data_IF_506344627477
#
_entry.id   IF_506344627477
#
_cell.length_a   1.000
_cell.length_b   1.000
_cell.length_c   1.000
_cell.angle_alpha   90.00
_cell.angle_beta   90.00
_cell.angle_gamma   90.00
#
_symmetry.space_group_name_H-M   'P 1'
#
loop_
_entity.id
_entity.type
_entity.pdbx_description
1 polymer ?
#
# COMPACT_ATOMS: atom_id res chain seq x y z
N UNK A 1 -27.75 -3.43 -3.39
CA UNK A 1 -26.83 -2.06 -3.89
C UNK A 1 -26.19 -1.49 -3.47
N UNK A 2 -27.87 -0.12 -3.33
CA UNK A 2 -27.80 1.25 -3.12
C UNK A 2 -27.41 1.29 -1.91
N UNK A 3 -28.27 0.01 -0.73
CA UNK A 3 -28.72 0.31 0.49
C UNK A 3 -27.03 -0.28 1.18
N UNK A 4 -26.20 -1.08 0.33
CA UNK A 4 -24.63 -1.59 1.11
C UNK A 4 -24.18 -0.44 0.80
N UNK A 5 -24.19 0.35 -0.28
CA UNK A 5 -23.18 1.63 -0.94
C UNK A 5 -23.28 2.30 0.56
N UNK A 6 -24.73 2.52 0.87
CA UNK A 6 -24.67 3.79 2.12
C UNK A 6 -24.65 3.38 3.06
N UNK A 7 -24.70 2.11 3.69
CA UNK A 7 -24.37 1.77 4.32
C UNK A 7 -22.66 1.05 4.92
N UNK A 8 -21.83 1.39 3.87
CA UNK A 8 -20.53 0.98 3.70
C UNK A 8 -19.91 2.76 3.64
N UNK A 9 -20.78 3.36 3.15
CA UNK A 9 -20.68 4.87 3.39
C UNK A 9 -21.02 5.53 4.67
N UNK A 10 -21.90 4.91 4.99
CA UNK A 10 -21.97 4.89 6.71
C UNK A 10 -20.97 4.80 7.43
N UNK A 11 -20.70 3.39 7.55
CA UNK A 11 -19.91 2.92 8.59
C UNK A 11 -18.20 3.83 8.43
N UNK A 12 -18.05 4.17 6.90
CA UNK A 12 -17.11 4.58 7.03
C UNK A 12 -16.63 6.04 7.17
N UNK A 13 -17.71 6.78 6.98
CA UNK A 13 -17.72 8.05 8.39
C UNK A 13 -17.99 8.07 9.27
N UNK A 14 -18.54 7.29 9.69
CA UNK A 14 -18.57 6.94 11.30
C UNK A 14 -17.00 6.54 12.00
N UNK A 15 -16.25 5.29 11.50
CA UNK A 15 -15.16 5.60 11.36
C UNK A 15 -13.99 6.32 10.89
N UNK A 16 -14.36 7.19 10.05
CA UNK A 16 -13.77 8.93 10.29
C UNK A 16 -14.52 10.15 10.66
N UNK A 17 -14.87 9.67 11.62
CA UNK A 17 -15.84 10.80 12.17
C UNK A 17 -14.44 12.05 12.99
N UNK A 18 -13.47 11.32 13.40
CA UNK A 18 -12.81 12.57 14.00
C UNK A 18 -12.01 13.32 12.81
N UNK A 19 -12.05 12.84 11.90
CA UNK A 19 -11.20 13.45 10.70
C UNK A 19 -12.48 14.77 10.51
N UNK A 20 -13.52 14.30 10.01
CA UNK A 20 -14.56 15.14 9.67
C UNK A 20 -14.51 16.15 10.69
N UNK A 21 -14.52 16.13 11.96
CA UNK A 21 -14.73 17.43 12.50
C UNK A 21 -12.86 18.28 12.83
N UNK A 22 -12.38 17.71 12.35
CA UNK A 22 -11.23 18.26 12.23
C UNK A 22 -10.83 19.05 11.06
N UNK A 23 -11.95 18.56 9.54
CA UNK A 23 -11.82 18.96 8.49
C UNK A 23 -13.16 20.64 8.45
N UNK A 24 -14.43 20.35 9.17
CA UNK A 24 -15.13 20.96 9.72
C UNK A 24 -14.59 22.00 10.41
N UNK A 25 -13.82 21.68 11.43
CA UNK A 25 -12.96 22.59 12.35
C UNK A 25 -12.48 24.13 11.34
N UNK A 26 -11.54 23.42 10.55
CA UNK A 26 -10.36 24.44 9.92
C UNK A 26 -10.97 24.65 8.89
N UNK A 27 -12.16 24.54 7.94
CA UNK A 27 -12.98 25.02 7.15
C UNK A 27 -14.01 26.22 7.62
N UNK A 28 -14.21 25.99 8.88
CA UNK A 28 -14.96 26.79 10.07
C UNK A 28 -14.05 28.49 10.23
N UNK A 29 -12.71 27.67 10.98
CA UNK A 29 -12.01 28.65 11.21
C UNK A 29 -11.55 29.44 10.24
N UNK A 30 -11.40 29.35 9.06
CA UNK A 30 -10.82 29.96 7.44
C UNK A 30 -12.08 30.83 7.09
N UNK A 31 -12.82 30.53 7.02
CA UNK A 31 -14.40 30.99 6.06
C UNK A 31 -14.97 32.01 7.20
N UNK A 32 -14.32 32.07 8.37
CA UNK A 32 -14.67 32.83 9.87
C UNK A 32 -13.86 34.04 9.84
N UNK A 33 -12.45 33.77 9.59
CA UNK A 33 -11.44 34.90 9.42
C UNK A 33 -11.67 35.96 7.98
N UNK A 34 -11.95 34.73 7.09
CA UNK A 34 -12.37 35.84 5.85
C UNK A 34 -13.64 36.63 5.90
N UNK A 35 -14.74 35.99 6.65
CA UNK A 35 -15.84 37.13 7.20
C UNK A 35 -15.84 38.16 7.81
N UNK A 36 -15.03 37.62 8.96
CA UNK A 36 -14.68 39.09 9.90
C UNK A 36 -13.64 39.67 9.71
N UNK A 37 -12.72 39.65 8.19
CA UNK A 37 -12.18 40.65 7.88
C UNK A 37 -13.27 41.50 6.64
N UNK A 38 -14.28 40.88 6.01
CA UNK A 38 -14.80 41.62 5.19
C UNK A 38 -16.00 42.29 6.14
N UNK A 39 -16.77 42.03 7.06
CA UNK A 39 -17.33 42.69 7.81
C UNK A 39 -16.74 44.10 8.74
N UNK A 40 -15.29 43.61 9.26
CA UNK A 40 -14.62 45.19 9.18
C UNK A 40 -15.03 45.68 8.35
N UNK A 41 -14.61 45.59 7.31
CA UNK A 41 -14.52 47.06 6.06
C UNK A 41 -15.70 47.56 5.92
N UNK A 42 -17.10 46.32 6.06
CA UNK A 42 -18.08 46.82 5.68
C UNK A 42 -19.26 46.50 6.56
N UNK A 43 -19.63 47.31 7.97
CA UNK A 43 -20.18 46.96 8.71
C UNK A 43 -21.70 46.92 8.40
N UNK A 44 -22.02 47.56 7.57
CA UNK A 44 -23.17 47.05 7.01
C UNK A 44 -24.26 46.40 6.80
N UNK A 45 -23.12 45.16 6.06
CA UNK A 45 -23.91 43.86 5.56
C UNK A 45 -23.61 42.81 6.68
N UNK A 46 -23.19 42.76 8.08
CA UNK A 46 -23.77 42.15 8.97
C UNK A 46 -24.70 41.59 9.48
N UNK A 47 -25.19 40.14 8.96
CA UNK A 47 -26.26 39.65 9.24
C UNK A 47 -25.94 38.08 9.41
N UNK A 48 -26.70 37.70 10.53
CA UNK A 48 -27.08 36.31 11.11
C UNK A 48 -26.65 35.58 9.67
N UNK A 49 -27.56 35.79 9.15
CA UNK A 49 -27.70 34.49 8.07
C UNK A 49 -26.27 34.50 7.50
N UNK A 50 -25.21 35.63 7.70
CA UNK A 50 -24.00 35.23 7.32
C UNK A 50 -23.15 33.57 8.00
N UNK A 51 -23.42 34.05 8.80
CA UNK A 51 -22.69 33.14 10.43
C UNK A 51 -23.55 31.57 9.92
N UNK A 52 -24.39 31.80 9.52
CA UNK A 52 -25.31 30.07 9.26
C UNK A 52 -24.82 29.55 7.96
N UNK A 53 -24.95 30.62 6.92
CA UNK A 53 -24.09 30.15 5.56
C UNK A 53 -22.63 29.84 5.82
N UNK A 54 -21.79 30.39 6.90
CA UNK A 54 -20.27 30.10 6.97
C UNK A 54 -20.25 28.24 7.52
N UNK A 55 -21.76 28.08 8.71
CA UNK A 55 -21.54 26.83 9.48
C UNK A 55 -21.81 25.73 8.33
N UNK A 56 -22.91 26.21 7.52
CA UNK A 56 -23.46 25.09 6.43
C UNK A 56 -22.31 24.97 5.58
N UNK A 57 -21.30 25.77 4.56
CA UNK A 57 -20.18 25.52 4.20
C UNK A 57 -19.36 24.71 4.38
N UNK A 58 -19.12 24.97 6.12
CA UNK A 58 -17.57 24.32 6.59
C UNK A 58 -18.14 22.94 6.85
N UNK A 59 -19.62 22.50 7.01
CA UNK A 59 -20.21 21.30 7.25
C UNK A 59 -20.00 20.48 5.75
N UNK A 60 -20.44 21.30 4.66
CA UNK A 60 -20.61 20.70 3.66
C UNK A 60 -18.92 20.34 2.96
N UNK A 61 -18.24 20.70 3.38
CA UNK A 61 -16.72 20.93 3.22
C UNK A 61 -16.07 19.80 3.73
N UNK A 62 -16.61 19.47 5.03
CA UNK A 62 -16.39 18.15 6.10
C UNK A 62 -16.93 16.89 4.81
N UNK A 63 -18.13 16.75 4.80
CA UNK A 63 -18.36 15.81 4.07
C UNK A 63 -17.64 15.45 3.17
N UNK A 64 -17.49 16.49 1.91
CA UNK A 64 -16.51 16.60 0.72
C UNK A 64 -15.21 15.98 1.39
N UNK A 65 -14.28 16.46 2.12
CA UNK A 65 -13.27 15.71 2.22
C UNK A 65 -13.07 14.30 2.71
N UNK A 66 -14.68 13.33 2.94
CA UNK A 66 -14.45 12.32 3.31
C UNK A 66 -14.56 11.34 2.41
N UNK A 67 -15.24 11.70 1.27
CA UNK A 67 -16.03 11.24 0.14
C UNK A 67 -14.47 10.36 -0.33
N UNK A 68 -14.77 8.92 -0.75
CA UNK A 68 -13.28 8.24 -0.74
C UNK A 68 -12.95 8.50 -2.23
N UNK A 69 -11.75 9.19 -2.42
CA UNK A 69 -11.09 9.03 -3.83
C UNK A 69 -10.94 8.03 -4.25
N UNK A 70 -10.53 7.63 -5.76
CA UNK A 70 -10.30 6.34 -6.03
C UNK A 70 -8.74 6.57 -6.51
N UNK A 71 -8.32 7.65 -6.57
CA UNK A 71 -6.42 8.37 -6.82
C UNK A 71 -6.12 9.25 -5.62
N UNK A 72 -5.08 9.10 -5.27
CA UNK A 72 -4.61 10.32 -4.47
C UNK A 72 -3.00 10.54 -5.65
N UNK A 73 -2.15 11.54 -5.59
CA UNK A 73 -1.23 11.66 -5.38
C UNK A 73 -0.23 12.34 -4.17
N UNK A 74 0.97 11.55 -3.95
CA UNK A 74 1.90 12.14 -2.92
C UNK A 74 2.57 12.69 -3.58
N UNK A 75 3.29 14.05 -3.26
CA UNK A 75 4.75 14.55 -4.10
C UNK A 75 5.27 14.67 -2.54
N UNK A 76 6.89 14.13 -3.09
CA UNK A 76 7.77 14.14 -2.27
C UNK A 76 8.65 14.81 -2.68
N UNK A 77 10.17 15.43 -1.60
CA UNK A 77 11.20 16.27 -1.90
C UNK A 77 11.88 15.83 -3.04
N UNK A 78 12.04 16.68 -3.95
CA UNK A 78 12.91 16.43 -5.13
C UNK A 78 11.81 15.97 -6.61
N UNK A 79 11.08 16.52 -6.52
CA UNK A 79 9.67 16.03 -7.37
C UNK A 79 9.36 14.70 -7.78
N UNK A 80 9.72 13.77 -6.91
CA UNK A 80 9.14 12.50 -6.48
C UNK A 80 8.19 12.45 -6.45
N UNK A 81 7.19 11.65 -7.03
CA UNK A 81 6.05 11.42 -6.81
C UNK A 81 5.65 9.83 -7.14
N UNK A 82 4.48 9.73 -5.84
CA UNK A 82 4.10 8.54 -5.27
C UNK A 82 2.48 8.72 -5.39
N UNK A 83 1.91 7.50 -6.49
CA UNK A 83 0.87 7.38 -6.73
C UNK A 83 -0.10 6.41 -5.70
N UNK A 84 -0.85 6.69 -5.47
CA UNK A 84 -1.90 5.41 -4.68
C UNK A 84 -3.18 5.43 -5.27
N UNK A 85 -3.65 4.10 -5.50
CA UNK A 85 -4.31 4.55 -6.91
C UNK A 85 -5.65 2.81 -6.04
N UNK A 86 -6.64 2.63 -6.20
CA UNK A 86 -7.90 1.63 -6.06
C UNK A 86 -8.23 0.92 -7.37
N UNK A 87 -7.62 -0.18 -7.19
CA UNK A 87 -7.74 -1.23 -8.50
C UNK A 87 -6.84 -2.25 -7.99
N UNK A 88 -6.65 -3.45 -9.45
CA UNK A 88 -6.28 -4.36 -9.31
C UNK A 88 -4.67 -4.97 -9.29
N UNK A 89 -3.56 -5.38 -8.37
CA UNK A 89 -2.80 -5.54 -8.62
C UNK A 89 -1.49 -6.08 -10.39
N UNK A 90 -2.41 -6.95 -10.69
CA UNK A 90 -2.46 -7.37 -11.57
C UNK A 90 -2.53 -7.03 -13.48
N UNK A 91 -3.62 -5.61 -12.89
CA UNK A 91 -4.07 -4.87 -14.34
C UNK A 91 -2.90 -3.67 -14.31
N UNK A 92 -1.69 -4.19 -14.94
CA UNK A 92 -1.15 -2.98 -15.00
C UNK A 92 -0.63 -2.90 -16.39
N UNK A 93 0.43 -1.60 -16.42
CA UNK A 93 0.52 -1.67 -18.17
C UNK A 93 1.49 -2.71 -18.80
N UNK A 94 1.83 -3.38 -19.85
CA UNK A 94 2.86 -3.40 -20.68
C UNK A 94 4.88 -3.33 -20.28
N UNK A 95 5.50 -3.57 -19.69
CA UNK A 95 7.02 -3.33 -19.09
C UNK A 95 6.78 -2.88 -17.91
N UNK A 96 5.53 -3.33 -17.20
CA UNK A 96 5.73 -2.78 -15.72
C UNK A 96 6.75 -3.45 -14.33
N UNK A 97 6.84 -2.99 -13.69
CA UNK A 97 7.57 -3.97 -12.45
C UNK A 97 5.98 -4.51 -11.39
N UNK A 98 5.55 -5.75 -11.09
CA UNK A 98 4.91 -5.88 -9.91
C UNK A 98 5.31 -6.51 -9.13
N UNK A 99 5.55 -6.10 -8.02
CA UNK A 99 5.78 -6.36 -6.76
C UNK A 99 4.78 -7.53 -5.89
N UNK A 100 5.53 -8.55 -5.46
CA UNK A 100 4.65 -9.54 -4.68
C UNK A 100 5.41 -10.14 -4.00
N UNK A 101 4.54 -9.65 -2.32
CA UNK A 101 4.73 -10.00 -0.89
C UNK A 101 4.73 -11.73 -1.08
N UNK A 102 5.69 -11.91 -0.19
CA UNK A 102 5.76 -13.52 -0.48
C UNK A 102 6.66 -14.26 1.11
N UNK A 103 6.83 -15.45 1.23
CA UNK A 103 7.23 -15.45 2.58
C UNK A 103 8.41 -16.11 2.62
N UNK A 104 9.84 -16.55 3.62
CA UNK A 104 11.12 -16.42 3.32
C UNK A 104 11.25 -17.34 3.01
N UNK A 105 10.95 -18.57 2.32
CA UNK A 105 11.10 -19.66 1.37
C UNK A 105 10.51 -19.41 0.40
N UNK A 106 9.72 -18.64 -0.11
CA UNK A 106 9.56 -18.20 -1.70
C UNK A 106 8.94 -19.24 -1.98
N UNK A 107 7.58 -20.00 -1.12
CA UNK A 107 7.05 -21.41 -1.63
C UNK A 107 5.77 -20.84 -2.85
N UNK A 108 5.74 -21.92 -2.98
CA UNK A 108 4.52 -21.54 -4.51
C UNK A 108 3.34 -22.53 -4.23
N UNK A 109 3.40 -23.09 -3.31
CA UNK A 109 2.16 -24.62 -2.97
C UNK A 109 1.23 -24.23 -2.66
N UNK A 110 0.04 -24.06 -3.46
CA UNK A 110 -1.77 -23.99 -2.68
C UNK A 110 -1.77 -24.35 -1.62
N UNK A 111 -1.71 -25.91 -1.58
CA UNK A 111 -2.15 -27.20 -1.20
C UNK A 111 -1.68 -26.83 0.38
N UNK A 112 -2.64 -28.18 1.24
CA UNK A 112 -2.36 -27.84 2.66
C UNK A 112 -2.25 -26.90 3.18
N UNK A 113 -2.81 -25.12 2.85
CA UNK A 113 -2.71 -24.43 3.20
C UNK A 113 -1.31 -23.61 3.43
N UNK A 114 -0.24 -24.45 2.89
CA UNK A 114 1.22 -23.06 2.91
C UNK A 114 0.50 -22.31 2.42
N UNK A 115 0.28 -21.44 1.53
CA UNK A 115 0.04 -20.25 1.13
C UNK A 115 -1.94 -19.76 0.63
N UNK A 116 -1.85 -19.18 1.64
CA UNK A 116 -3.72 -19.22 1.08
C UNK A 116 -3.92 -18.33 -0.42
N UNK A 117 -4.88 -19.01 -0.57
CA UNK A 117 -4.94 -18.59 -2.38
C UNK A 117 -5.82 -17.27 -2.84
N UNK A 118 -6.61 -16.79 -1.61
CA UNK A 118 -6.63 -15.30 -1.33
C UNK A 118 -6.07 -14.65 -1.44
N UNK A 119 -4.85 -14.62 -0.87
CA UNK A 119 -3.50 -13.53 -0.34
C UNK A 119 -2.87 -13.09 -1.89
N UNK A 120 -2.48 -11.94 -1.76
CA UNK A 120 -1.90 -11.79 -3.04
C UNK A 120 -0.18 -12.26 -3.42
N UNK A 121 0.02 -13.19 -3.05
CA UNK A 121 0.95 -14.45 -2.93
C UNK A 121 0.32 -15.27 -3.45
N UNK A 122 -1.25 -16.09 -2.97
CA UNK A 122 -1.78 -16.96 -4.01
C UNK A 122 -2.07 -16.57 -5.16
N UNK A 123 -2.69 -15.29 -5.18
CA UNK A 123 -3.38 -15.22 -6.51
C UNK A 123 -2.40 -14.73 -7.44
N UNK A 124 -1.02 -14.40 -7.33
CA UNK A 124 0.18 -14.35 -7.79
C UNK A 124 0.30 -15.65 -8.37
N UNK A 125 0.54 -16.66 -7.64
CA UNK A 125 1.11 -18.25 -7.68
C UNK A 125 0.07 -18.36 -9.23
N UNK A 126 -0.99 -18.24 -9.06
CA UNK A 126 -2.76 -18.84 -9.68
C UNK A 126 -2.63 -17.96 -11.03
N UNK A 127 -2.57 -16.73 -11.12
CA UNK A 127 -2.36 -15.81 -12.38
C UNK A 127 -0.84 -16.17 -12.68
N UNK A 128 -0.01 -16.51 -12.72
CA UNK A 128 1.17 -16.88 -13.06
C UNK A 128 1.04 -18.20 -14.14
N UNK A 129 1.08 -19.01 -12.83
CA UNK A 129 0.22 -20.59 -13.60
C UNK A 129 -0.18 -20.57 -14.49
N UNK A 130 -1.59 -19.83 -14.82
CA UNK A 130 -2.59 -19.54 -15.75
C UNK A 130 -1.96 -18.79 -16.85
N UNK A 131 -1.06 -17.81 -16.85
CA UNK A 131 -0.66 -17.27 -17.95
C UNK A 131 0.64 -17.99 -18.43
N UNK A 132 1.02 -18.79 -17.67
CA UNK A 132 2.77 -19.28 -18.22
C UNK A 132 2.52 -20.96 -17.87
N UNK A 133 1.28 -21.34 -18.35
CA UNK A 133 1.46 -22.74 -17.92
C UNK A 133 2.21 -23.97 -18.74
N UNK A 134 3.00 -23.91 -19.61
CA UNK A 134 4.77 -24.32 -19.97
C UNK A 134 5.47 -24.06 -18.95
N UNK A 135 6.06 -22.95 -18.18
CA UNK A 135 6.84 -22.54 -17.19
C UNK A 135 6.72 -23.57 -15.76
N UNK A 136 7.83 -23.74 -15.21
CA UNK A 136 7.85 -24.17 -13.77
C UNK A 136 7.81 -22.86 -12.93
N UNK A 137 7.36 -22.37 -12.39
CA UNK A 137 7.10 -21.22 -11.13
C UNK A 137 8.79 -21.79 -10.53
N UNK A 138 8.80 -22.38 -9.97
CA UNK A 138 9.81 -22.84 -8.97
C UNK A 138 11.26 -23.19 -9.45
N UNK A 139 10.95 -23.96 -10.78
CA UNK A 139 12.33 -23.71 -11.57
C UNK A 139 13.00 -22.09 -12.13
N UNK A 140 12.03 -21.44 -12.18
CA UNK A 140 12.02 -19.65 -12.39
C UNK A 140 12.85 -18.91 -11.77
N UNK A 141 12.24 -19.66 -10.32
CA UNK A 141 12.61 -18.92 -9.21
C UNK A 141 13.86 -19.20 -8.57
N UNK A 142 14.63 -20.56 -8.92
CA UNK A 142 15.75 -21.24 -8.13
C UNK A 142 16.99 -20.39 -9.25
N UNK A 143 16.20 -20.51 -11.06
CA UNK A 143 17.55 -19.76 -11.40
C UNK A 143 17.49 -18.59 -11.53
N UNK A 144 16.18 -17.68 -11.37
CA UNK A 144 16.46 -16.01 -10.75
C UNK A 144 17.16 -16.24 -9.45
N UNK A 145 16.99 -16.66 -8.52
CA UNK A 145 18.10 -16.82 -6.98
C UNK A 145 19.99 -17.43 -7.74
N UNK A 146 19.94 -17.55 -8.25
CA UNK A 146 21.14 -18.12 -9.15
C UNK A 146 22.27 -17.33 -9.82
N UNK A 147 20.97 -16.85 -11.08
CA UNK A 147 21.62 -15.78 -11.61
C UNK A 147 21.78 -14.36 -10.77
N UNK A 148 21.18 -14.03 -9.72
CA UNK A 148 21.54 -12.97 -8.82
C UNK A 148 22.47 -13.15 -7.71
N UNK A 149 22.57 -14.21 -7.55
CA UNK A 149 23.52 -14.31 -6.57
C UNK A 149 22.98 -14.24 -4.79
N UNK A 150 21.57 -14.61 -4.73
CA UNK A 150 20.95 -14.58 -3.82
C UNK A 150 21.55 -15.16 -2.57
N UNK A 151 21.84 -14.54 -1.08
CA UNK A 151 22.19 -15.72 -0.83
C UNK A 151 21.16 -16.13 0.52
N UNK A 152 21.11 -17.41 0.66
CA UNK A 152 20.42 -18.30 2.04
C UNK A 152 20.64 -17.43 3.47
N UNK A 153 19.70 -17.24 4.13
CA UNK A 153 20.17 -16.83 5.69
C UNK A 153 20.18 -17.99 6.65
N UNK A 154 19.60 -19.55 5.84
CA UNK A 154 20.24 -20.82 6.81
C UNK A 154 19.32 -21.26 5.68
N UNK A 155 19.19 -22.89 6.28
CA UNK A 155 18.60 -23.95 5.75
C UNK A 155 17.94 -24.70 7.28
N UNK A 156 16.40 -25.43 6.72
CA UNK A 156 16.00 -26.27 7.71
C UNK A 156 16.14 -27.31 7.42
N UNK A 157 16.07 -28.43 8.36
CA UNK A 157 16.14 -30.00 8.15
C UNK A 157 14.87 -30.51 7.24
N UNK A 158 13.76 -30.09 7.29
CA UNK A 158 12.52 -30.49 7.16
C UNK A 158 11.25 -29.32 7.35
N UNK A 159 10.37 -29.24 6.76
CA UNK A 159 9.33 -28.60 6.78
C UNK A 159 7.91 -29.46 6.74
N UNK A 160 7.38 -28.99 7.44
CA UNK A 160 5.66 -29.32 7.59
C UNK A 160 4.61 -29.48 6.07
N UNK A 161 4.28 -30.47 5.26
CA UNK A 161 3.61 -30.54 4.31
C UNK A 161 3.86 -29.32 3.03
N UNK A 162 5.72 -29.66 2.97
CA UNK A 162 6.37 -28.76 2.09
C UNK A 162 7.58 -29.79 1.76
N UNK A 163 7.69 -29.57 -0.24
CA UNK A 163 8.94 -30.87 -0.71
C UNK A 163 9.86 -29.80 -1.28
N UNK A 164 10.89 -30.07 -0.70
CA UNK A 164 12.17 -29.53 -1.23
C UNK A 164 12.55 -28.17 -1.01
N UNK A 165 11.78 -27.20 -0.58
CA UNK A 165 12.38 -25.60 -0.20
C UNK A 165 12.73 -25.67 0.89
N UNK A 166 13.54 -25.65 1.78
CA UNK A 166 14.56 -25.80 3.01
C UNK A 166 14.89 -24.07 3.30
N UNK A 167 15.55 -23.94 2.47
CA UNK A 167 16.27 -22.30 2.44
C UNK A 167 15.49 -21.42 2.58
N UNK A 168 15.98 -20.57 3.58
CA UNK A 168 15.31 -19.15 3.93
C UNK A 168 16.08 -18.22 3.46
N UNK A 169 15.27 -17.17 3.08
CA UNK A 169 15.81 -16.09 2.58
C UNK A 169 15.79 -14.68 3.57
N UNK A 170 16.38 -13.76 4.39
CA UNK A 170 16.21 -12.89 4.64
C UNK A 170 15.13 -11.72 4.35
N UNK A 171 14.18 -11.00 5.22
CA UNK A 171 12.96 -10.01 4.91
C UNK A 171 13.59 -9.29 4.22
N UNK A 172 12.83 -8.77 3.38
CA UNK A 172 13.65 -7.47 2.74
C UNK A 172 13.90 -8.00 0.81
N UNK A 173 14.64 -9.34 0.92
CA UNK A 173 15.15 -10.56 -0.15
C UNK A 173 13.89 -9.72 -1.44
N UNK A 174 14.95 -9.85 -2.58
CA UNK A 174 13.38 -9.35 -3.77
C UNK A 174 14.57 -10.20 -4.66
N UNK A 175 13.96 -11.22 -5.57
CA UNK A 175 14.04 -12.02 -6.55
C UNK A 175 13.16 -11.78 -7.53
N UNK A 176 13.48 -11.79 -8.80
CA UNK A 176 13.32 -10.76 -10.19
C UNK A 176 13.18 -12.41 -11.06
N UNK A 177 11.73 -11.98 -11.76
CA UNK A 177 11.15 -12.69 -12.80
C UNK A 177 11.04 -12.00 -13.81
N UNK A 178 11.50 -12.03 -15.27
CA UNK A 178 11.12 -11.85 -16.06
C UNK A 178 10.66 -12.42 -17.18
N UNK A 179 9.49 -11.47 -17.50
CA UNK A 179 8.74 -11.91 -18.66
C UNK A 179 8.33 -11.11 -19.58
N UNK A 180 7.66 -11.81 -20.34
CA UNK A 180 7.96 -10.84 -21.96
C UNK A 180 7.31 -9.54 -21.79
N UNK A 181 6.14 -9.54 -21.13
CA UNK A 181 5.34 -8.13 -21.25
C UNK A 181 5.05 -7.31 -19.58
N UNK A 182 5.27 -8.59 -18.20
CA UNK A 182 5.98 -7.79 -17.19
C UNK A 182 7.36 -8.09 -16.35
N UNK A 183 7.74 -7.62 -15.38
CA UNK A 183 8.38 -8.22 -14.47
C UNK A 183 8.03 -8.62 -13.07
N UNK A 184 8.15 -9.46 -12.79
CA UNK A 184 7.77 -9.59 -10.88
C UNK A 184 9.02 -9.82 -10.06
N UNK A 185 8.53 -9.11 -9.28
CA UNK A 185 9.34 -9.03 -8.22
C UNK A 185 9.16 -9.48 -6.94
N UNK A 186 9.79 -10.71 -6.06
CA UNK A 186 9.02 -11.57 -5.35
C UNK A 186 9.54 -10.86 -3.98
N UNK A 187 9.21 -9.94 -3.27
CA UNK A 187 9.82 -9.39 -1.93
C UNK A 187 9.23 -10.52 -1.11
N UNK A 188 10.15 -10.75 0.09
CA UNK A 188 10.41 -11.91 1.03
C UNK A 188 10.13 -10.78 2.47
N UNK A 189 8.64 -10.45 2.51
CA UNK A 189 7.74 -10.10 3.24
C UNK A 189 7.42 -10.75 4.47
N UNK A 190 7.49 -12.14 4.54
CA UNK A 190 6.30 -12.59 6.28
C UNK A 190 8.12 -13.26 5.83
N UNK A 191 7.96 -13.75 7.43
CA UNK A 191 8.82 -14.80 7.74
C UNK A 191 8.34 -16.19 8.44
N UNK A 192 8.17 -17.47 8.07
CA UNK A 192 8.00 -18.66 8.03
C UNK A 192 8.62 -19.69 9.22
N UNK A 193 7.78 -20.57 10.09
CA UNK A 193 8.72 -21.17 10.73
C UNK A 193 8.54 -22.71 9.76
N UNK A 194 9.10 -23.61 10.51
CA UNK A 194 9.38 -25.17 9.76
C UNK A 194 7.93 -25.39 9.80
N UNK A 195 6.90 -25.02 10.77
CA UNK A 195 5.15 -25.80 10.40
C UNK A 195 4.71 -24.88 10.13
N UNK A 196 4.72 -23.53 8.92
CA UNK A 196 4.60 -22.71 8.12
C UNK A 196 3.50 -21.80 8.80
N UNK A 197 4.12 -21.92 10.19
CA UNK A 197 3.68 -20.48 10.75
C UNK A 197 4.16 -18.99 10.24
N UNK A 198 3.14 -18.04 10.46
CA UNK A 198 3.49 -16.49 10.25
C UNK A 198 4.65 -16.22 11.89
N UNK A 199 5.59 -16.14 11.50
CA UNK A 199 6.25 -15.35 12.50
C UNK A 199 5.82 -13.52 12.57
N UNK A 200 5.37 -12.98 13.88
CA UNK A 200 5.17 -11.98 14.00
C UNK A 200 6.48 -11.32 14.25
N UNK A 201 6.91 -10.03 13.87
CA UNK A 201 8.10 -9.83 13.84
C UNK A 201 8.11 -7.59 13.38
N UNK A 202 7.04 -7.01 14.16
CA UNK A 202 6.80 -6.07 13.94
C UNK A 202 7.65 -4.93 13.70
N UNK A 203 8.99 -5.19 14.69
CA UNK A 203 10.30 -4.44 14.71
C UNK A 203 11.31 -4.55 13.39
N UNK A 204 11.13 -5.82 12.68
CA UNK A 204 11.65 -5.88 11.43
C UNK A 204 10.88 -5.41 9.94
N UNK A 205 9.58 -4.68 10.25
CA UNK A 205 8.57 -3.71 8.84
C UNK A 205 9.34 -3.03 8.10
N UNK A 206 10.15 -1.98 9.32
CA UNK A 206 10.55 -1.09 8.58
C UNK A 206 11.81 -1.25 8.05
N UNK A 207 13.01 -1.83 8.23
CA UNK A 207 14.01 -2.23 8.00
C UNK A 207 13.74 -2.87 6.74
N UNK A 208 12.48 -3.87 6.50
CA UNK A 208 12.43 -5.08 5.43
C UNK A 208 12.03 -4.23 4.02
N UNK A 209 11.06 -2.95 4.53
CA UNK A 209 10.58 -2.20 3.38
C UNK A 209 11.44 -1.13 3.12
N UNK A 210 12.72 -0.43 3.82
CA UNK A 210 13.69 -0.11 3.31
C UNK A 210 14.34 -0.67 2.55
N UNK A 211 14.83 -2.10 2.71
CA UNK A 211 15.70 -2.76 2.34
C UNK A 211 15.25 -2.99 0.59
N UNK A 212 13.99 -3.55 0.44
CA UNK A 212 12.80 -3.76 -0.48
C UNK A 212 13.51 -2.61 -1.20
N UNK A 213 13.13 -1.14 -0.66
CA UNK A 213 12.84 -0.06 -1.74
C UNK A 213 14.15 -0.01 -2.06
N UNK A 214 15.91 -0.25 -1.65
CA UNK A 214 16.48 -0.38 -2.07
C UNK A 214 17.11 -0.75 -3.03
N UNK A 215 16.85 -2.50 -2.87
CA UNK A 215 17.10 -3.11 -3.95
C UNK A 215 16.21 -3.08 -5.00
N UNK A 216 14.94 -2.45 -4.74
CA UNK A 216 14.23 -1.84 -5.80
C UNK A 216 14.96 -0.86 -7.20
N UNK A 217 14.98 -0.15 -6.06
CA UNK A 217 15.62 1.20 -6.33
C UNK A 217 17.41 0.95 -7.49
N UNK A 218 17.87 -0.20 -6.93
CA UNK A 218 19.20 -0.64 -8.30
C UNK A 218 18.87 -1.36 -8.95
N UNK A 219 17.62 -2.05 -8.94
CA UNK A 219 17.14 -3.23 -9.96
C UNK A 219 16.08 -2.22 -10.91
N UNK A 220 16.07 -1.25 -10.66
CA UNK A 220 14.91 -0.74 -11.89
C UNK A 220 15.25 0.35 -13.17
N UNK A 221 14.93 -0.61 -13.86
CA UNK A 221 15.69 0.26 -15.37
C UNK A 221 15.19 0.91 -15.96
N UNK A 222 14.19 1.86 -15.26
CA UNK A 222 13.50 3.25 -15.17
C UNK A 222 11.58 2.70 -15.47
N UNK A 223 11.36 1.20 -15.29
CA UNK A 223 10.14 1.00 -15.39
C UNK A 223 9.05 0.99 -14.20
N UNK A 224 8.01 1.50 -14.69
CA UNK A 224 7.08 2.11 -13.36
C UNK A 224 6.39 0.57 -12.55
N UNK A 225 6.46 1.32 -11.35
CA UNK A 225 6.40 -0.01 -10.50
C UNK A 225 5.06 -0.07 -9.49
N UNK A 226 4.27 -1.12 -9.91
CA UNK A 226 2.71 -1.56 -9.10
C UNK A 226 3.35 -2.43 -7.63
N UNK A 227 2.91 -1.68 -7.05
CA UNK A 227 3.37 -2.46 -5.49
C UNK A 227 1.70 -2.94 -4.52
N UNK A 228 1.69 -3.55 -4.13
CA UNK A 228 0.33 -3.67 -2.80
C UNK A 228 0.54 -3.11 -1.28
N UNK A 229 -0.39 -2.95 -0.84
CA UNK A 229 -0.03 -2.57 0.65
C UNK A 229 1.01 -3.79 1.42
N UNK A 230 1.97 -3.84 1.60
CA UNK A 230 2.38 -5.06 2.25
C UNK A 230 2.53 -4.75 3.59
N UNK A 231 1.81 -5.61 4.61
CA UNK A 231 1.90 -5.84 5.94
C UNK A 231 0.60 -5.39 6.71
N UNK A 232 -0.83 -5.26 5.21
CA UNK A 232 -1.68 -5.05 5.58
C UNK A 232 -3.04 -6.70 5.95
N UNK A 233 -2.34 -7.63 5.67
CA UNK A 233 -3.05 -8.87 5.50
C UNK A 233 -2.72 -10.09 6.46
N UNK A 234 -2.33 -11.29 6.14
CA UNK A 234 -2.30 -12.41 6.69
C UNK A 234 -0.49 -12.33 7.47
N UNK A 235 -0.16 -11.15 7.31
CA UNK A 235 1.67 -11.33 8.16
C UNK A 235 1.49 -10.41 9.30
N UNK A 236 0.24 -10.44 10.36
CA UNK A 236 -0.12 -10.37 11.40
C UNK A 236 0.60 -8.71 12.03
N UNK A 237 0.53 -7.66 11.52
CA UNK A 237 0.99 -6.33 11.70
C UNK A 237 -0.41 -5.98 12.37
N UNK A 238 -0.22 -5.60 13.85
CA UNK A 238 -1.24 -4.95 14.55
C UNK A 238 -1.36 -3.17 14.69
N UNK A 239 -1.12 -2.88 12.53
CA UNK A 239 -1.44 -1.58 12.60
C UNK A 239 -2.90 -1.69 11.62
N UNK A 240 -3.97 -0.58 12.02
CA UNK A 240 -4.97 -0.35 10.82
C UNK A 240 -3.95 -0.29 9.36
N UNK A 241 -5.16 -0.92 8.76
CA UNK A 241 -4.74 -0.87 6.92
C UNK A 241 -3.77 0.63 7.21
N UNK A 242 -4.97 1.61 7.50
CA UNK A 242 -5.04 2.88 7.19
C UNK A 242 -3.53 3.60 7.49
N UNK A 243 -3.48 2.80 8.86
CA UNK A 243 -1.80 3.15 9.36
C UNK A 243 -0.50 2.85 8.54
N UNK A 244 -1.00 1.48 8.01
CA UNK A 244 0.12 1.05 7.02
C UNK A 244 0.46 1.47 6.21
N UNK A 245 -0.61 2.23 5.24
CA UNK A 245 -0.57 2.74 3.98
C UNK A 245 0.60 4.11 4.35
N UNK A 246 -0.01 4.77 5.43
CA UNK A 246 1.06 5.99 5.74
C UNK A 246 2.74 5.46 6.08
N UNK A 247 2.60 4.33 6.86
CA UNK A 247 3.97 3.76 7.02
C UNK A 247 5.01 3.90 6.09
N UNK A 248 4.13 2.86 5.00
CA UNK A 248 5.04 2.69 3.77
C UNK A 248 5.49 4.09 3.22
N UNK A 249 4.34 5.35 3.08
CA UNK A 249 4.60 6.32 2.59
C UNK A 249 5.86 6.92 3.05
N UNK A 250 6.22 6.85 4.79
CA UNK A 250 6.76 7.31 5.63
C UNK A 250 8.18 6.76 5.32
N UNK A 251 8.16 5.61 4.82
CA UNK A 251 9.68 4.85 4.27
C UNK A 251 9.68 5.29 3.31
N UNK A 252 9.15 5.52 2.05
CA UNK A 252 9.48 6.35 0.96
C UNK A 252 10.15 8.02 1.65
N UNK A 253 9.59 8.82 2.46
CA UNK A 253 10.00 9.82 2.41
C UNK A 253 11.79 9.71 3.14
N UNK A 254 12.20 8.72 3.34
CA UNK A 254 13.05 8.02 4.35
C UNK A 254 14.36 8.06 3.39
N UNK A 255 13.75 7.13 1.86
CA UNK A 255 14.63 6.74 1.15
C UNK A 255 14.73 7.77 -0.04
N UNK A 256 15.42 8.65 0.08
CA UNK A 256 15.74 10.14 -0.33
C UNK A 256 16.25 9.59 -2.24
N UNK A 257 16.93 8.54 -1.98
CA UNK A 257 17.37 8.29 -3.40
C UNK A 257 16.63 7.50 -3.86
N UNK A 258 15.56 6.85 -3.51
CA UNK A 258 14.56 6.32 -4.64
C UNK A 258 13.72 7.06 -5.29
N UNK A 259 14.37 6.73 -7.04
CA UNK A 259 14.20 7.55 -7.35
C UNK A 259 13.34 6.71 -8.89
N UNK A 260 12.43 6.96 -9.36
CA UNK A 260 11.82 5.69 -10.29
C UNK A 260 11.20 6.42 -11.25
N UNK A 261 12.03 6.63 -12.47
CA UNK A 261 11.91 7.20 -13.78
C UNK A 261 10.37 7.03 -13.94
N UNK A 262 9.66 5.73 -13.87
CA UNK A 262 8.20 5.26 -14.43
C UNK A 262 7.30 5.68 -12.79
N UNK A 263 7.69 5.97 -12.61
CA UNK A 263 6.72 6.17 -11.01
C UNK A 263 6.39 4.65 -10.36
N UNK A 264 5.95 5.46 -9.01
CA UNK A 264 5.36 3.92 -8.29
C UNK A 264 4.02 4.36 -8.02
N UNK A 265 3.99 3.07 -8.19
CA UNK A 265 2.00 3.28 -7.74
C UNK A 265 1.66 1.99 -6.40
N UNK A 266 1.08 2.80 -5.53
CA UNK A 266 0.84 1.89 -4.55
C UNK A 266 -0.74 1.35 -4.94
N UNK A 267 -1.17 0.66 -5.00
CA UNK A 267 -2.45 -0.55 -5.04
C UNK A 267 -3.41 -1.16 -4.29
N UNK A 268 -4.29 -0.34 -3.77
CA UNK A 268 -5.30 -0.74 -2.73
C UNK A 268 -6.31 -1.46 -3.45
N UNK A 269 -6.33 -2.80 -3.08
CA UNK A 269 -7.56 -3.54 -3.41
C UNK A 269 -9.05 -3.13 -2.89
N UNK A 270 -10.17 -3.42 -3.50
CA UNK A 270 -11.16 -2.79 -3.48
C UNK A 270 -11.96 -3.24 -2.17
N UNK A 271 -11.36 -4.57 -1.62
CA UNK A 271 -11.92 -4.85 -0.73
C UNK A 271 -11.65 -4.31 0.86
N UNK A 272 -10.43 -3.17 0.49
CA UNK A 272 -9.44 -2.06 1.96
C UNK A 272 -10.06 -1.24 1.87
N UNK A 273 -10.93 -0.83 0.66
CA UNK A 273 -11.53 0.90 0.71
C UNK A 273 -12.38 1.28 1.71
N UNK A 274 -13.00 0.30 2.29
CA UNK A 274 -13.80 0.14 3.69
C UNK A 274 -13.18 0.54 4.90
N UNK A 275 -11.79 0.42 4.96
CA UNK A 275 -11.04 0.81 6.06
C UNK A 275 -9.67 1.72 6.08
N UNK A 276 -9.88 2.20 4.55
CA UNK A 276 -8.52 2.89 4.33
C UNK A 276 -9.15 4.23 3.20
N UNK A 277 -9.33 5.27 4.01
CA UNK A 277 -9.47 6.67 3.15
C UNK A 277 -7.88 7.39 2.73
N UNK A 278 -8.52 7.39 1.07
CA UNK A 278 -7.41 7.83 0.59
C UNK A 278 -7.19 9.70 0.85
N UNK A 279 -8.05 10.49 1.23
CA UNK A 279 -8.03 11.80 1.67
C UNK A 279 -7.33 11.96 2.84
N UNK A 280 -7.31 10.81 3.88
CA UNK A 280 -6.93 10.80 5.07
C UNK A 280 -5.52 11.14 4.89
N UNK A 281 -5.22 9.41 4.23
CA UNK A 281 -3.90 9.36 4.16
C UNK A 281 -2.76 10.48 3.40
N UNK A 282 -3.73 11.30 2.91
CA UNK A 282 -3.10 12.64 2.15
C UNK A 282 -3.01 13.43 3.14
N UNK A 283 -3.71 13.90 3.83
CA UNK A 283 -3.69 14.72 5.43
C UNK A 283 -3.05 14.12 5.89
N UNK A 284 -3.26 12.75 6.26
CA UNK A 284 -1.97 12.77 7.50
C UNK A 284 -0.46 12.46 7.56
N UNK A 285 -0.07 11.97 5.96
CA UNK A 285 1.55 12.48 5.48
C UNK A 285 1.98 13.96 5.73
N UNK A 286 0.75 14.70 4.91
CA UNK A 286 0.67 16.31 4.83
C UNK A 286 1.13 17.06 5.92
N UNK A 287 0.78 16.81 7.42
CA UNK A 287 0.80 17.54 8.31
C UNK A 287 2.00 16.39 9.28
N UNK A 288 2.61 15.22 8.72
CA UNK A 288 3.87 14.85 9.54
C UNK A 288 4.86 15.35 8.91
N UNK A 289 5.00 16.61 8.04
CA UNK A 289 5.92 17.41 8.40
C UNK A 289 7.49 16.60 8.02
N UNK A 290 7.35 16.67 6.40
CA UNK A 290 8.44 16.93 5.78
C UNK A 290 8.82 18.36 5.25
#
# INVERSE_FOLDING_TARGET
MINDMLNNVKIFMLSNYNFFLKQVALAMGTISCILTIFIGIWPRFNCSCMWGCCLFASIAWGFSSIIPGKEIRIDFIRRRRIRVKVGDLFDTECGSIVVIPVNNYLDTQLQHDVIGPRTVHGLFIQHYRDKYPRKNLDDEITNAISRDGILSSGSVASRRNVSGKLNKYPLGTVVRLFEEDKQYYLVVATEFDENNHVIYQPEKYTYMLLTMMEKINTYNSGHPIYMPIIGSGQTGLNLSKQKTLCHILQCFSLVDHYVTMGGTTIVVHKSDTKFISLNKVKYEFNNLGT
#
